data_IF_360343024379
#
_entry.id   IF_360343024379
#
_cell.length_a   1.000
_cell.length_b   1.000
_cell.length_c   1.000
_cell.angle_alpha   90.00
_cell.angle_beta   90.00
_cell.angle_gamma   90.00
#
_symmetry.space_group_name_H-M   'P 1'
#
loop_
_entity.id
_entity.type
_entity.pdbx_description
1 polymer ?
#
# COMPACT_ATOMS: atom_id res chain seq x y z
N UNK A 1 -10.16 -9.97 18.47
CA UNK A 1 -9.69 -8.81 16.96
C UNK A 1 -8.64 -9.63 17.28
N UNK A 2 -8.41 -9.62 15.94
CA UNK A 2 -6.82 -10.36 15.23
C UNK A 2 -5.88 -9.68 15.71
N UNK A 3 -5.06 -10.38 16.16
CA UNK A 3 -3.81 -9.71 16.52
C UNK A 3 -2.75 -9.12 15.59
N UNK A 4 -2.49 -7.58 15.49
CA UNK A 4 -1.04 -7.45 14.58
C UNK A 4 0.05 -8.11 14.26
N UNK A 5 0.94 -8.51 13.16
CA UNK A 5 2.18 -8.96 13.51
C UNK A 5 2.98 -7.92 14.29
N UNK A 6 3.98 -8.48 14.89
CA UNK A 6 4.94 -7.63 15.26
C UNK A 6 6.64 -7.42 14.08
N UNK A 7 6.84 -6.64 13.91
CA UNK A 7 8.17 -6.69 12.89
C UNK A 7 9.07 -6.89 14.00
N UNK A 8 10.41 -7.68 13.63
CA UNK A 8 11.73 -8.09 14.70
C UNK A 8 12.16 -7.00 14.44
N UNK A 9 12.78 -6.18 15.51
CA UNK A 9 13.96 -4.99 15.42
C UNK A 9 15.20 -5.66 14.78
N UNK A 10 16.00 -4.83 14.16
CA UNK A 10 17.03 -5.15 13.54
C UNK A 10 18.23 -3.79 13.06
N UNK A 11 18.79 -3.22 14.48
CA UNK A 11 19.04 -1.98 14.55
C UNK A 11 20.33 -2.05 13.52
N UNK A 12 20.02 -0.70 12.29
CA UNK A 12 21.27 -0.31 11.32
C UNK A 12 21.15 0.77 11.69
N UNK A 13 22.39 1.48 11.61
CA UNK A 13 22.92 3.00 11.72
C UNK A 13 23.19 3.35 10.06
N UNK A 14 22.32 4.99 9.80
CA UNK A 14 22.13 5.44 8.85
C UNK A 14 22.84 6.38 8.79
N UNK A 15 24.29 6.87 8.68
CA UNK A 15 24.58 8.27 8.40
C UNK A 15 24.32 8.96 7.74
N UNK A 16 24.15 10.52 8.12
CA UNK A 16 24.15 11.69 7.11
C UNK A 16 24.65 12.79 7.02
N UNK A 17 24.70 13.54 6.35
CA UNK A 17 25.54 14.91 6.75
C UNK A 17 24.81 15.58 8.03
N UNK A 18 23.69 15.22 8.16
CA UNK A 18 22.77 15.88 9.52
C UNK A 18 22.92 15.04 10.42
N UNK A 19 23.57 13.88 10.96
CA UNK A 19 23.95 13.01 11.98
C UNK A 19 23.68 11.92 11.30
N UNK A 20 23.74 11.20 12.43
CA UNK A 20 23.77 9.35 12.42
C UNK A 20 22.30 9.63 13.18
N UNK A 21 21.31 8.36 12.74
CA UNK A 21 20.25 7.62 12.96
C UNK A 21 20.38 5.82 12.51
N UNK A 22 19.74 5.92 13.99
CA UNK A 22 19.11 3.96 14.17
C UNK A 22 18.04 3.91 13.62
N UNK A 23 17.73 2.80 12.68
CA UNK A 23 16.58 2.43 12.18
C UNK A 23 16.33 1.11 12.78
N UNK A 24 15.06 0.47 13.13
CA UNK A 24 15.35 -0.70 13.75
C UNK A 24 14.83 -1.54 12.57
N UNK A 25 14.00 -0.83 11.57
CA UNK A 25 13.30 -1.38 10.70
C UNK A 25 13.55 -1.26 8.92
N UNK A 26 14.81 -0.85 9.17
CA UNK A 26 15.37 -0.52 7.92
C UNK A 26 15.96 -2.11 6.63
N UNK A 27 15.83 -3.52 7.11
CA UNK A 27 15.44 -4.23 6.92
C UNK A 27 14.44 -4.88 5.89
N UNK A 28 13.30 -4.28 6.23
CA UNK A 28 11.94 -4.40 5.58
C UNK A 28 12.33 -3.92 4.23
N UNK A 29 13.17 -2.88 3.71
CA UNK A 29 13.50 -2.32 2.36
C UNK A 29 14.06 -3.54 1.27
N UNK A 30 14.33 -4.82 1.70
CA UNK A 30 14.78 -5.52 1.31
C UNK A 30 14.01 -6.49 0.58
N UNK A 31 13.24 -5.83 -0.64
CA UNK A 31 12.16 -6.81 -1.23
C UNK A 31 12.21 -8.16 -1.66
N UNK A 32 13.51 -8.55 -1.80
CA UNK A 32 13.50 -9.98 -2.13
C UNK A 32 14.09 -10.82 -0.70
N UNK A 33 13.75 -10.10 0.39
CA UNK A 33 14.02 -11.21 1.77
C UNK A 33 13.33 -11.57 2.34
N UNK A 34 13.09 -13.13 2.36
CA UNK A 34 12.26 -14.30 2.50
C UNK A 34 11.59 -13.36 3.77
N UNK A 35 11.80 -13.09 4.95
CA UNK A 35 11.44 -12.52 5.77
C UNK A 35 10.84 -11.11 6.04
N UNK A 36 11.15 -10.84 4.96
CA UNK A 36 10.08 -9.26 4.90
C UNK A 36 8.93 -9.83 4.08
N UNK A 37 9.36 -10.85 2.86
CA UNK A 37 7.67 -11.37 2.32
C UNK A 37 7.02 -12.45 3.33
N UNK A 38 7.61 -12.72 4.46
CA UNK A 38 6.56 -13.09 5.13
C UNK A 38 6.15 -12.23 6.14
N UNK A 39 6.79 -11.13 7.18
CA UNK A 39 5.84 -9.82 7.62
C UNK A 39 4.98 -9.65 6.83
N UNK A 40 5.64 -8.75 5.06
CA UNK A 40 4.19 -8.81 4.94
C UNK A 40 2.70 -9.30 4.36
N UNK A 41 2.61 -10.92 4.34
CA UNK A 41 1.96 -11.49 4.16
C UNK A 41 1.29 -12.12 5.36
N UNK A 42 1.87 -11.76 6.38
CA UNK A 42 1.23 -11.47 8.04
C UNK A 42 0.64 -10.27 7.99
N UNK A 43 0.91 -9.33 7.68
CA UNK A 43 0.19 -8.09 7.40
C UNK A 43 -0.95 -8.27 6.58
N UNK A 44 -1.06 -8.66 5.55
CA UNK A 44 -1.85 -8.71 4.62
C UNK A 44 -3.32 -9.59 5.26
N UNK A 45 -2.73 -10.88 5.66
CA UNK A 45 -4.05 -11.56 6.57
C UNK A 45 -4.57 -11.11 7.73
N UNK A 46 -3.94 -10.19 8.54
CA UNK A 46 -3.98 -9.17 9.47
C UNK A 46 -5.22 -7.93 8.85
N UNK A 47 -5.03 -7.45 7.32
CA UNK A 47 -5.84 -6.49 6.95
C UNK A 47 -7.10 -7.58 6.33
N UNK A 48 -6.69 -8.63 5.91
CA UNK A 48 -8.25 -9.29 5.92
C UNK A 48 -8.98 -9.97 6.61
N UNK A 49 -8.67 -9.77 7.64
CA UNK A 49 -9.53 -10.60 8.50
C UNK A 49 -9.94 -9.20 9.51
N UNK A 50 -9.51 -7.93 9.38
CA UNK A 50 -9.61 -5.98 9.82
C UNK A 50 -10.83 -5.69 8.93
N UNK A 51 -10.62 -6.31 7.91
CA UNK A 51 -11.10 -5.66 6.57
C UNK A 51 -12.30 -6.83 6.51
N UNK A 52 -12.78 -7.82 6.53
CA UNK A 52 -13.74 -8.57 6.49
C UNK A 52 -15.04 -8.13 6.44
N UNK A 53 -15.73 -7.58 8.06
CA UNK A 53 -16.68 -6.85 8.36
C UNK A 53 -17.26 -5.90 6.97
N UNK A 54 -16.58 -5.32 6.56
CA UNK A 54 -16.51 -3.84 5.67
C UNK A 54 -16.25 -4.46 3.84
N UNK A 55 -16.06 -5.47 3.49
CA UNK A 55 -16.25 -6.23 2.20
C UNK A 55 -17.24 -5.59 1.54
N UNK A 56 -18.92 -5.60 2.25
CA UNK A 56 -19.98 -5.66 1.57
C UNK A 56 -20.07 -4.38 1.46
N UNK A 57 -20.21 -3.30 2.25
CA UNK A 57 -20.19 -1.72 1.67
C UNK A 57 -18.93 -1.70 0.75
N UNK A 58 -17.99 -1.82 0.95
CA UNK A 58 -16.60 -1.81 -0.23
C UNK A 58 -16.87 -2.23 -1.04
N UNK A 59 -17.59 -3.32 -1.43
CA UNK A 59 -18.11 -3.58 -3.20
C UNK A 59 -19.26 -2.87 -3.67
N UNK A 60 -20.09 -2.73 -2.83
CA UNK A 60 -21.38 -1.74 -3.28
C UNK A 60 -21.10 -0.38 -3.72
N UNK A 61 -19.85 0.50 -2.71
CA UNK A 61 -19.27 1.83 -3.34
C UNK A 61 -18.32 1.73 -4.06
N UNK A 62 -17.76 0.47 -4.47
CA UNK A 62 -17.16 0.09 -6.08
C UNK A 62 -17.67 -0.01 -6.92
N UNK A 63 -18.91 -0.63 -6.70
CA UNK A 63 -20.06 -0.86 -7.96
C UNK A 63 -20.45 0.69 -8.04
N UNK A 64 -20.79 1.53 -7.20
CA UNK A 64 -21.00 2.95 -7.89
C UNK A 64 -20.22 3.93 -8.10
N UNK A 65 -18.98 3.67 -8.16
CA UNK A 65 -17.69 4.32 -8.75
C UNK A 65 -17.80 3.85 -10.39
N UNK A 66 -17.76 2.83 -10.23
CA UNK A 66 -17.31 2.12 -11.77
C UNK A 66 -19.10 2.64 -12.62
N UNK A 67 -20.12 2.65 -12.04
CA UNK A 67 -20.73 3.20 -12.64
C UNK A 67 -21.33 4.44 -12.80
N UNK A 68 -20.61 5.35 -12.49
CA UNK A 68 -20.07 7.05 -12.69
C UNK A 68 -19.13 6.66 -13.87
N UNK A 69 -18.37 6.49 -14.02
CA UNK A 69 -17.30 6.14 -14.99
C UNK A 69 -18.30 5.97 -16.32
N UNK A 70 -17.76 6.95 -17.35
CA UNK A 70 -18.36 6.67 -18.60
C UNK A 70 -17.44 5.50 -19.47
N UNK A 71 -17.66 4.70 -20.10
CA UNK A 71 -16.70 3.27 -20.93
C UNK A 71 -16.31 3.96 -21.75
N UNK A 72 -16.88 4.68 -22.30
CA UNK A 72 -16.01 5.76 -23.40
C UNK A 72 -16.17 7.33 -23.25
N UNK A 73 -15.06 7.67 -22.84
CA UNK A 73 -14.65 8.89 -22.70
C UNK A 73 -13.94 9.88 -23.99
N UNK A 74 -14.70 10.80 -24.69
CA UNK A 74 -13.71 11.30 -25.55
C UNK A 74 -13.54 12.80 -24.84
N UNK A 75 -11.93 12.95 -25.07
CA UNK A 75 -11.72 14.46 -24.34
C UNK A 75 -11.90 15.78 -25.03
N UNK A 76 -12.84 16.81 -24.95
CA UNK A 76 -12.75 17.80 -26.00
C UNK A 76 -11.49 18.23 -26.66
N UNK A 77 -12.06 18.13 -28.12
CA UNK A 77 -11.10 18.50 -29.05
C UNK A 77 -10.45 19.92 -28.31
N UNK A 78 -8.83 20.08 -28.35
CA UNK A 78 -7.97 21.67 -27.93
C UNK A 78 -7.37 21.43 -29.00
N UNK A 79 -7.07 23.03 -29.86
CA UNK A 79 -5.94 23.08 -30.52
C UNK A 79 -4.71 23.68 -29.65
N UNK A 80 -3.91 22.78 -30.67
CA UNK A 80 -2.44 22.54 -29.74
C UNK A 80 -1.14 23.02 -30.89
N UNK A 81 -0.60 24.46 -31.37
CA UNK A 81 0.37 24.43 -32.33
C UNK A 81 -0.24 24.30 -33.98
N UNK A 82 -1.57 24.38 -34.03
CA UNK A 82 -2.03 24.29 -35.31
C UNK A 82 -3.11 23.03 -35.88
N UNK A 83 -3.01 21.87 -34.20
CA UNK A 83 -4.00 20.57 -34.48
C UNK A 83 -4.75 21.10 -33.45
#
# INVERSE_FOLDING_TARGET
MPKPPVATIKAKQLTSPNGTRTDNYYWLNERENPQVLDYLKAENTYFDQQMAPVKAPEDKLFGEMKGRIKETDQSVPYRDNGY
#
